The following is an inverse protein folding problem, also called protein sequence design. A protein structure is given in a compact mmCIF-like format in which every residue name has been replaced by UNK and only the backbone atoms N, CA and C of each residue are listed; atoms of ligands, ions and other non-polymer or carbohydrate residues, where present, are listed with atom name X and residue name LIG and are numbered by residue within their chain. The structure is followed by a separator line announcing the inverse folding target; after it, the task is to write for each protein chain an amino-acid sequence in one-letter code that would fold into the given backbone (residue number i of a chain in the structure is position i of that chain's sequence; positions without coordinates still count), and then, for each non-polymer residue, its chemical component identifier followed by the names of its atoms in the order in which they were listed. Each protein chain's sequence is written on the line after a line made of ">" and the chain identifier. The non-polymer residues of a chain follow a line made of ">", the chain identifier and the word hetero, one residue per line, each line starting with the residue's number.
data_IF_130917047194
#
_entry.id   IF_130917047194
#
_cell.length_a   1.000
_cell.length_b   1.000
_cell.length_c   1.000
_cell.angle_alpha   90.00
_cell.angle_beta   90.00
_cell.angle_gamma   90.00
#
_symmetry.space_group_name_H-M   'P 1'
#
loop_
_entity.id
_entity.type
_entity.pdbx_description
1 polymer ?
#
# COMPACT_ATOMS: atom_id res chain seq x y z
N UNK A 1 -0.56 -5.24 -12.22
CA UNK A 1 -0.88 -4.09 -12.02
C UNK A 1 -0.43 -3.31 -13.49
N UNK A 2 0.99 -3.03 -13.64
CA UNK A 2 1.15 -2.20 -14.58
C UNK A 2 1.26 -3.13 -16.06
N UNK A 3 1.29 -4.31 -15.78
CA UNK A 3 1.01 -5.01 -17.62
C UNK A 3 -0.58 -4.50 -17.49
N UNK A 4 -1.02 -4.42 -16.46
CA UNK A 4 -2.89 -4.19 -16.44
C UNK A 4 -3.25 -2.66 -17.33
N UNK A 5 -2.34 -1.92 -16.87
CA UNK A 5 -2.64 -0.46 -16.64
C UNK A 5 -2.27 -0.13 -18.30
N UNK A 6 -0.95 -0.86 -18.64
CA UNK A 6 -0.50 -0.98 -19.99
C UNK A 6 -0.99 -1.11 -21.33
N UNK A 7 -1.74 -2.70 -20.70
CA UNK A 7 -3.09 -3.02 -21.85
C UNK A 7 -4.36 -2.05 -22.29
N UNK A 8 -4.44 -0.85 -21.45
CA UNK A 8 -5.43 0.26 -21.61
C UNK A 8 -6.48 0.41 -20.77
N UNK A 9 -6.26 -0.23 -19.44
CA UNK A 9 -6.90 -0.67 -18.70
C UNK A 9 -6.76 0.85 -17.52
N UNK A 10 -7.42 1.25 -16.90
CA UNK A 10 -7.44 2.21 -15.74
C UNK A 10 -8.17 2.98 -14.44
N UNK A 11 -8.89 0.93 -14.42
CA UNK A 11 -9.64 1.03 -13.21
C UNK A 11 -8.61 -0.36 -12.48
N UNK A 12 -8.53 0.11 -10.75
CA UNK A 12 -7.74 -1.06 -10.33
C UNK A 12 -8.95 -1.35 -9.37
N UNK A 13 -9.76 -2.51 -9.12
CA UNK A 13 -10.64 -2.68 -7.47
C UNK A 13 -11.64 -1.23 -7.50
N UNK A 14 -12.02 -1.14 -8.56
CA UNK A 14 -13.01 0.03 -8.87
C UNK A 14 -12.84 1.33 -8.76
N UNK A 15 -11.03 1.62 -8.31
CA UNK A 15 -10.88 3.05 -8.66
C UNK A 15 -9.55 3.47 -10.24
N UNK A 16 -10.17 4.71 -10.11
CA UNK A 16 -9.47 4.95 -11.46
C UNK A 16 -8.19 5.61 -11.34
N UNK A 17 -6.88 4.95 -12.01
CA UNK A 17 -6.21 5.03 -11.71
C UNK A 17 -4.95 5.88 -12.82
N UNK A 18 -4.90 6.97 -12.85
CA UNK A 18 -4.04 7.46 -14.13
C UNK A 18 -2.50 7.04 -14.14
N UNK A 19 -1.83 7.11 -12.98
CA UNK A 19 -0.22 7.08 -12.83
C UNK A 19 -0.05 5.68 -11.91
N UNK A 20 1.05 4.98 -11.83
CA UNK A 20 1.78 4.14 -11.25
C UNK A 20 3.04 4.37 -10.80
N UNK A 21 3.38 4.34 -9.47
CA UNK A 21 4.80 4.99 -9.19
C UNK A 21 5.20 3.84 -8.53
N UNK A 22 6.65 3.24 -8.70
CA UNK A 22 7.08 2.33 -8.20
C UNK A 22 7.81 2.65 -6.66
N UNK A 23 7.28 2.18 -5.37
CA UNK A 23 8.18 2.55 -4.23
C UNK A 23 9.93 2.18 -3.85
N UNK A 24 10.23 1.09 -4.56
CA UNK A 24 11.50 0.92 -4.45
C UNK A 24 11.70 0.50 -2.18
N UNK A 25 10.92 0.16 -2.14
CA UNK A 25 10.89 0.56 -0.40
C UNK A 25 11.38 1.77 0.58
N UNK A 26 11.84 1.28 1.39
CA UNK A 26 12.08 3.08 2.27
C UNK A 26 12.85 3.61 1.00
N UNK A 27 13.34 3.68 -0.23
CA UNK A 27 13.70 4.26 -1.30
C UNK A 27 12.95 5.20 -1.56
N UNK A 28 11.16 5.24 -1.56
CA UNK A 28 10.48 5.99 -1.87
C UNK A 28 10.38 7.30 -1.21
N UNK A 29 11.30 7.32 0.24
CA UNK A 29 11.11 8.02 0.91
C UNK A 29 12.01 9.69 -0.16
N UNK A 30 12.83 9.08 -0.83
CA UNK A 30 14.18 10.20 -1.71
C UNK A 30 13.34 10.03 -3.21
N UNK A 31 13.12 9.15 -3.72
CA UNK A 31 12.40 9.63 -4.90
C UNK A 31 10.99 10.46 -5.16
N UNK A 32 10.06 10.50 -3.66
CA UNK A 32 8.75 11.34 -3.89
C UNK A 32 9.27 12.71 -3.30
N UNK A 33 10.18 12.69 -2.75
CA UNK A 33 11.05 14.00 -2.65
C UNK A 33 11.34 15.02 -3.90
N UNK A 34 11.70 13.66 -4.66
CA UNK A 34 12.06 13.97 -5.89
C UNK A 34 11.04 14.75 -7.09
N UNK A 35 9.78 13.51 -7.02
CA UNK A 35 8.37 13.76 -7.65
C UNK A 35 8.17 15.11 -7.20
N UNK A 36 8.08 15.81 -6.00
CA UNK A 36 7.66 16.55 -5.56
C UNK A 36 7.95 17.90 -6.28
N UNK A 37 9.66 17.78 -6.70
CA UNK A 37 10.06 18.85 -7.05
C UNK A 37 9.88 18.51 -8.67
N UNK A 38 9.92 17.76 -9.15
CA UNK A 38 10.24 17.58 -10.44
C UNK A 38 8.72 16.99 -11.53
N UNK A 39 7.83 16.20 -11.03
CA UNK A 39 6.27 16.14 -11.37
C UNK A 39 5.65 16.89 -12.29
N UNK A 40 5.33 16.55 -12.83
CA UNK A 40 4.29 17.34 -14.19
C UNK A 40 3.22 18.05 -13.34
N UNK A 41 2.76 19.40 -13.64
CA UNK A 41 1.69 20.09 -12.84
C UNK A 41 0.41 19.21 -13.04
N UNK A 42 -0.14 18.49 -13.62
CA UNK A 42 -1.48 17.74 -13.59
C UNK A 42 -0.89 16.81 -12.68
N UNK A 43 0.12 15.70 -12.86
CA UNK A 43 0.51 14.99 -11.08
C UNK A 43 0.34 15.27 -9.93
N UNK A 44 0.84 16.82 -9.74
CA UNK A 44 0.76 17.77 -8.59
C UNK A 44 -0.87 18.83 -8.34
N UNK A 45 -1.70 17.86 -8.87
CA UNK A 45 -3.41 18.47 -8.54
C UNK A 45 -3.61 18.46 -7.15
N UNK A 46 -3.85 19.44 -6.43
CA UNK A 46 -4.13 18.86 -4.84
C UNK A 46 -5.67 17.98 -4.76
N UNK A 47 -6.39 17.73 -5.73
CA UNK A 47 -7.49 16.77 -5.63
C UNK A 47 -6.99 15.39 -6.31
N UNK A 48 -5.62 15.19 -6.45
CA UNK A 48 -5.09 13.54 -6.46
C UNK A 48 -5.19 13.61 -5.45
N UNK A 49 -5.76 12.01 -5.21
CA UNK A 49 -5.25 11.25 -4.02
C UNK A 49 -4.05 10.16 -4.43
N UNK A 50 -3.12 10.03 -3.81
CA UNK A 50 -1.81 9.11 -4.05
C UNK A 50 -2.40 7.81 -2.63
N UNK A 51 -2.56 6.57 -3.58
CA UNK A 51 -2.58 5.43 -3.00
C UNK A 51 -1.37 4.59 -2.80
N UNK A 52 -1.00 4.36 -1.47
CA UNK A 52 -0.21 3.37 -0.95
C UNK A 52 -0.36 2.07 -0.96
N UNK A 53 0.36 1.24 -1.98
CA UNK A 53 -0.12 -0.15 -1.75
C UNK A 53 1.70 -0.84 -2.09
N UNK A 54 1.50 -2.00 -1.03
CA UNK A 54 2.59 -2.65 -0.63
C UNK A 54 2.27 -3.93 0.11
N UNK A 55 3.60 -4.79 0.89
CA UNK A 55 3.34 -5.54 1.74
C UNK A 55 2.60 -5.52 2.65
N UNK A 56 1.56 -6.37 3.26
CA UNK A 56 0.97 -6.08 4.67
C UNK A 56 1.81 -6.80 5.97
N UNK A 57 2.90 -6.23 5.85
CA UNK A 57 3.93 -6.62 7.10
C UNK A 57 4.15 -5.18 8.18
N UNK A 58 5.28 -5.11 8.71
CA UNK A 58 5.76 -4.17 9.54
C UNK A 58 6.72 -3.31 8.83
N UNK A 59 7.57 -3.48 8.01
CA UNK A 59 8.30 -2.64 7.05
C UNK A 59 7.47 -1.56 6.72
N UNK A 60 6.05 -2.41 5.29
CA UNK A 60 5.14 -2.04 4.85
C UNK A 60 4.68 -0.79 5.18
N UNK A 61 4.08 -0.96 6.35
CA UNK A 61 3.32 0.05 7.09
C UNK A 61 4.31 1.03 7.61
N UNK A 62 5.41 0.88 8.16
CA UNK A 62 6.51 1.85 8.62
C UNK A 62 6.63 2.38 7.27
N UNK A 63 6.94 2.07 6.63
CA UNK A 63 7.42 2.64 4.82
C UNK A 63 5.83 3.52 4.67
N UNK A 64 4.09 3.57 4.59
CA UNK A 64 3.37 3.70 4.20
C UNK A 64 3.64 5.22 5.34
N UNK A 65 3.86 4.86 6.68
CA UNK A 65 2.97 5.89 7.76
C UNK A 65 4.51 7.27 7.37
N UNK A 66 6.00 6.62 7.53
CA UNK A 66 6.64 7.63 7.00
C UNK A 66 6.32 8.54 5.86
N UNK A 67 5.83 8.13 4.62
CA UNK A 67 5.79 8.52 3.57
C UNK A 67 4.25 10.24 3.81
N UNK A 68 3.43 9.20 4.50
CA UNK A 68 2.36 9.68 4.66
C UNK A 68 2.53 11.17 6.03
N UNK A 69 3.28 10.37 6.83
CA UNK A 69 3.66 11.96 8.13
C UNK A 69 4.26 12.74 6.92
N UNK A 70 5.72 12.73 6.41
CA UNK A 70 6.63 13.61 5.99
C UNK A 70 5.91 14.07 4.67
N UNK A 71 5.00 13.48 3.93
CA UNK A 71 4.30 14.76 2.85
C UNK A 71 2.68 15.18 2.88
N UNK A 72 2.35 15.22 4.29
CA UNK A 72 0.93 15.06 4.80
C UNK A 72 0.25 16.73 4.08
N UNK A 73 1.08 17.73 4.33
CA UNK A 73 1.08 19.19 4.42
C UNK A 73 1.01 19.64 2.65
N UNK A 74 1.18 18.65 2.00
CA UNK A 74 1.07 18.93 0.38
C UNK A 74 0.43 17.87 -0.48
N UNK A 75 0.58 16.56 0.58
CA UNK A 75 -0.22 15.45 -0.58
C UNK A 75 -1.23 14.49 0.37
N UNK A 76 -2.09 13.96 0.06
CA UNK A 76 -3.20 13.13 -0.03
C UNK A 76 -2.79 11.74 0.18
N UNK A 77 -1.92 11.19 1.24
CA UNK A 77 -1.64 9.98 0.63
C UNK A 77 -2.07 8.96 1.82
N UNK A 78 -2.99 7.86 1.36
CA UNK A 78 -3.88 6.81 2.14
C UNK A 78 -3.28 5.34 1.37
N UNK A 79 -3.63 4.00 2.56
CA UNK A 79 -3.56 3.05 1.82
C UNK A 79 -4.84 2.71 0.69
N UNK A 80 -4.20 1.59 -0.26
CA UNK A 80 -5.38 1.32 -1.03
C UNK A 80 -6.04 0.42 -0.23
N UNK A 81 -7.30 0.96 -0.11
CA UNK A 81 -7.86 0.28 0.91
C UNK A 81 -8.77 -1.31 0.29
N UNK A 82 -9.30 -1.02 -1.61
CA UNK A 82 -9.96 -2.19 -1.64
C UNK A 82 -8.83 -3.17 -1.75
N UNK A 83 -7.38 -3.06 -2.16
CA UNK A 83 -6.28 -3.80 -2.91
C UNK A 83 -6.15 -4.93 -1.35
N UNK A 84 -5.57 -4.03 -0.37
CA UNK A 84 -5.47 -4.66 0.90
C UNK A 84 -7.05 -5.58 1.61
N UNK A 85 -8.32 -5.29 1.22
CA UNK A 85 -9.00 -5.88 1.36
C UNK A 85 -8.97 -7.07 0.68
N UNK A 86 -9.04 -7.17 -0.66
CA UNK A 86 -8.86 -8.22 -1.67
C UNK A 86 -7.86 -9.16 -1.21
N UNK A 87 -6.48 -8.47 -0.72
CA UNK A 87 -5.33 -9.50 0.04
C UNK A 87 -5.78 -10.54 1.29
N UNK A 88 -6.72 -9.10 1.92
CA UNK A 88 -7.20 -10.68 3.27
C UNK A 88 -8.16 -11.38 2.80
N UNK A 89 -9.07 -11.11 1.58
CA UNK A 89 -9.99 -12.41 1.10
C UNK A 89 -9.02 -13.44 0.63
N UNK A 90 -7.99 -13.04 -0.09
CA UNK A 90 -7.43 -14.78 -0.55
C UNK A 90 -6.86 -15.33 1.00
N UNK A 91 -5.77 -14.38 1.96
CA UNK A 91 -5.76 -15.26 2.94
C UNK A 91 -7.03 -16.22 3.09
N UNK A 92 -7.96 -15.91 3.84
CA UNK A 92 -8.85 -17.52 3.63
C UNK A 92 -9.16 -18.59 2.67
N UNK A 93 -8.39 -18.31 1.69
CA UNK A 93 -8.03 -19.61 0.95
C UNK A 93 -6.52 -20.29 0.81
N UNK A 94 -6.00 -19.47 1.47
CA UNK A 94 -4.56 -19.85 1.56
C UNK A 94 -3.87 -20.85 3.12
N UNK A 95 -3.62 -21.78 2.99
CA UNK A 95 -3.55 -22.80 3.87
C UNK A 95 -2.78 -22.52 5.13
N UNK A 96 -0.97 -21.83 4.72
CA UNK A 96 -0.11 -21.25 5.60
C UNK A 96 0.73 -19.58 4.66
N UNK A 97 0.57 -18.93 4.96
CA UNK A 97 1.14 -17.26 4.63
C UNK A 97 2.83 -17.38 5.58
N UNK A 98 3.57 -16.73 4.52
CA UNK A 98 4.70 -16.89 4.62
C UNK A 98 5.27 -15.94 5.99
N UNK A 99 6.67 -16.39 6.74
CA UNK A 99 7.06 -16.05 8.08
C UNK A 99 7.62 -14.66 7.70
N UNK A 100 7.37 -13.93 8.27
CA UNK A 100 8.37 -12.18 8.56
C UNK A 100 9.66 -12.74 9.09
N UNK A 101 10.89 -11.35 8.11
CA UNK A 101 11.75 -11.18 8.20
C UNK A 101 11.88 -11.48 9.93
N UNK A 102 13.09 -12.00 10.34
CA UNK A 102 13.74 -11.87 12.17
C UNK A 102 14.20 -10.27 11.60
N UNK A 103 13.84 -9.95 13.28
CA UNK A 103 13.88 -8.42 13.92
C UNK A 103 12.88 -7.72 12.89
N UNK A 104 12.25 -7.74 12.33
CA UNK A 104 11.81 -6.37 11.88
C UNK A 104 11.13 -5.58 12.93
N UNK A 105 11.82 -4.20 12.45
CA UNK A 105 11.01 -2.98 13.25
C UNK A 105 9.63 -3.11 13.26
N UNK A 106 9.05 -3.50 14.33
CA UNK A 106 7.60 -3.34 15.14
C UNK A 106 6.93 -1.94 15.75
N UNK A 107 8.11 -0.61 15.10
CA UNK A 107 7.37 0.48 15.91
C UNK A 107 6.52 0.83 14.91
N UNK A 108 5.45 0.77 14.43
CA UNK A 108 4.79 1.10 13.81
C UNK A 108 3.44 2.57 14.46
N UNK A 109 2.85 2.72 13.98
CA UNK A 109 1.86 3.86 14.91
C UNK A 109 0.51 3.25 14.63
N UNK A 110 -0.66 3.78 14.76
CA UNK A 110 -2.20 3.57 14.46
C UNK A 110 -2.26 3.95 13.41
N UNK A 111 -1.73 5.25 12.45
CA UNK A 111 -2.17 5.70 11.21
C UNK A 111 -2.74 5.04 10.03
N UNK A 112 -2.12 4.21 10.04
CA UNK A 112 -2.27 2.69 8.92
C UNK A 112 -3.39 2.44 9.41
N UNK A 113 -3.88 1.72 10.27
CA UNK A 113 -5.04 1.06 10.65
C UNK A 113 -6.25 1.89 10.76
N UNK A 114 -6.17 3.19 10.80
CA UNK A 114 -7.17 4.41 11.31
C UNK A 114 -7.96 4.47 10.03
N UNK A 115 -6.80 3.93 8.61
CA UNK A 115 -7.63 3.82 7.30
C UNK A 115 -8.70 2.98 7.09
N UNK A 116 -9.02 1.96 7.99
CA UNK A 116 -9.68 0.73 7.38
C UNK A 116 -10.96 0.52 8.53
N UNK A 117 -12.12 -0.50 8.32
CA UNK A 117 -12.74 -0.31 9.22
C UNK A 117 -12.70 -1.45 10.47
N UNK A 118 -13.11 -1.89 11.68
CA UNK A 118 -12.39 -2.48 12.47
C UNK A 118 -12.16 -3.85 12.29
N UNK A 119 -13.36 -4.68 11.41
CA UNK A 119 -12.74 -6.03 11.13
C UNK A 119 -11.99 -6.06 10.11
N UNK A 120 -11.65 -5.74 9.05
CA UNK A 120 -10.06 -5.34 8.94
C UNK A 120 -9.08 -5.06 9.72
N UNK A 121 -8.73 -4.31 10.65
CA UNK A 121 -7.75 -4.21 11.57
C UNK A 121 -7.31 -5.17 11.98
N UNK A 122 -8.57 -5.80 12.92
CA UNK A 122 -8.68 -7.18 13.34
C UNK A 122 -8.08 -7.82 12.68
N UNK A 123 -7.88 -8.52 11.46
CA UNK A 123 -7.68 -9.59 10.27
C UNK A 123 -6.33 -9.14 10.21
N UNK A 124 -6.02 -7.93 10.18
CA UNK A 124 -4.34 -7.81 9.77
C UNK A 124 -3.69 -7.99 10.83
N UNK A 125 -4.06 -7.42 12.38
CA UNK A 125 -3.19 -7.68 13.80
C UNK A 125 -3.06 -9.13 13.91
N UNK A 126 -4.03 -10.02 13.60
CA UNK A 126 -4.10 -11.34 13.79
C UNK A 126 -2.92 -12.46 12.97
N UNK A 127 -2.97 -11.37 11.60
CA UNK A 127 -1.62 -12.08 10.54
C UNK A 127 -0.21 -11.45 11.52
N UNK A 128 0.01 -10.05 11.90
CA UNK A 128 0.83 -9.25 12.61
C UNK A 128 1.12 -10.20 13.44
N UNK A 129 0.72 -10.64 14.37
CA UNK A 129 0.92 -11.27 15.76
C UNK A 129 1.16 -12.55 15.68
N UNK A 130 1.19 -13.45 14.19
CA UNK A 130 1.72 -14.82 14.32
C UNK A 130 2.92 -14.54 13.52
N UNK A 131 3.88 -13.72 13.63
CA UNK A 131 5.06 -13.15 12.49
C UNK A 131 4.76 -13.68 11.26
N UNK A 132 3.73 -13.35 10.57
CA UNK A 132 2.89 -14.07 9.14
C UNK A 132 2.93 -12.02 8.90
N UNK A 133 3.27 -12.21 7.37
CA UNK A 133 2.40 -11.56 6.53
C UNK A 133 1.93 -11.33 5.00
N UNK A 134 1.17 -10.64 4.63
CA UNK A 134 0.31 -11.40 3.16
C UNK A 134 1.56 -10.33 1.89
N UNK A 135 1.95 -10.86 1.45
CA UNK A 135 3.02 -10.47 -0.03
C UNK A 135 1.86 -9.52 -0.67
N UNK A 136 2.28 -8.32 -1.29
CA UNK A 136 0.82 -7.16 -2.00
C UNK A 136 0.70 -8.62 -4.09
N UNK A 137 1.83 -9.43 -3.83
CA UNK A 137 1.86 -10.79 -5.15
C UNK A 137 1.00 -11.80 -4.85
N UNK A 138 0.43 -11.75 -3.98
CA UNK A 138 -0.83 -12.32 -3.92
C UNK A 138 -2.30 -11.85 -4.46
N UNK A 139 -2.02 -10.98 -4.94
CA UNK A 139 -2.59 -10.20 -5.82
C UNK A 139 -2.28 -10.26 -7.39
N UNK A 140 -2.44 -10.85 -8.33
CA UNK A 140 -2.41 -11.07 -9.55
C UNK A 140 -3.50 -10.12 -10.66
N UNK A 141 -3.50 -10.20 -11.80
CA UNK A 141 -4.18 -9.38 -13.07
C UNK A 141 -5.60 -10.17 -13.10
N UNK A 142 -5.85 -10.89 -12.59
CA UNK A 142 -7.43 -11.66 -12.70
C UNK A 142 -8.30 -11.15 -11.67
N UNK A 143 -7.46 -10.31 -10.40
CA UNK A 143 -8.42 -10.10 -8.90
C UNK A 143 -9.02 -8.74 -9.70
N UNK A 144 -7.99 -7.75 -11.09
CA UNK A 144 -8.68 -6.55 -10.99
C UNK A 144 -9.18 -6.16 -12.00
#
# INVERSE_FOLDING_TARGET
>A
MRNYLLNGHTEIFGAEIGTLIYGAGKGIIRSFQDFDLCAEPYMKHPKNTIYYFGDLDYEGIGIYENLAEKFRSRWKIIPFVPAYQAMLGKVEQIIELPETKEHQNRNISTQFFSCFDEIMVKKMEAVLDKDRYIPQEILNTADF
#
